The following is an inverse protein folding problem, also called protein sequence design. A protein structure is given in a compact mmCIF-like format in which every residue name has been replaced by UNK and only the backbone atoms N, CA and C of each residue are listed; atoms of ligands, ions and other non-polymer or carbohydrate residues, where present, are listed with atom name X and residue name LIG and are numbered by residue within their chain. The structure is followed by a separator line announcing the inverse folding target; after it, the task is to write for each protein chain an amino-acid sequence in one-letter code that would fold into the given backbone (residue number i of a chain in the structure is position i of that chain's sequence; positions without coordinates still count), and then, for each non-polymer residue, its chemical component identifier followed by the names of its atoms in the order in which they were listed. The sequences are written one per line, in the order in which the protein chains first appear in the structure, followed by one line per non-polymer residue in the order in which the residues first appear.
data_IF_478011202099
#
_entry.id   IF_478011202099
#
_cell.length_a   1.000
_cell.length_b   1.000
_cell.length_c   1.000
_cell.angle_alpha   90.00
_cell.angle_beta   90.00
_cell.angle_gamma   90.00
#
_symmetry.space_group_name_H-M   'P 1'
#
loop_
_entity.id
_entity.type
_entity.pdbx_description
1 polymer ?
#
# COMPACT_ATOMS: atom_id res chain seq x y z
N UNK A 1 28.30 16.74 -3.73
CA UNK A 1 28.39 17.93 -2.72
C UNK A 1 26.61 18.24 -2.48
N UNK A 2 25.91 17.76 -3.26
CA UNK A 2 24.86 17.90 -2.35
C UNK A 2 24.49 16.66 -1.00
N UNK A 3 24.82 15.58 -1.46
CA UNK A 3 24.54 15.40 0.16
C UNK A 3 25.39 16.07 0.93
N UNK A 4 26.26 16.95 1.36
CA UNK A 4 27.17 17.35 2.00
C UNK A 4 26.50 18.60 2.36
N UNK A 5 25.69 19.25 1.94
CA UNK A 5 25.06 20.61 2.04
C UNK A 5 23.21 19.89 2.91
N UNK A 6 23.39 18.48 2.60
CA UNK A 6 21.92 17.73 3.31
C UNK A 6 22.19 18.33 4.61
N UNK A 7 23.33 17.30 5.41
CA UNK A 7 23.83 17.63 6.44
C UNK A 7 24.37 18.35 7.05
N UNK A 8 24.58 19.89 6.41
CA UNK A 8 24.53 21.18 6.96
C UNK A 8 22.81 21.77 7.19
N UNK A 9 22.16 21.56 6.19
CA UNK A 9 21.31 22.30 6.23
C UNK A 9 20.99 22.10 7.70
N UNK A 10 20.53 21.23 8.75
CA UNK A 10 19.88 20.62 10.27
C UNK A 10 21.15 21.72 10.89
N UNK A 11 21.77 22.02 10.89
CA UNK A 11 22.73 22.92 11.38
C UNK A 11 22.88 24.45 11.11
N UNK A 12 22.19 24.46 10.26
CA UNK A 12 22.11 26.08 9.68
C UNK A 12 20.83 26.63 10.90
N UNK A 13 19.64 26.25 11.34
CA UNK A 13 19.07 26.74 12.56
C UNK A 13 19.90 27.14 13.71
N UNK A 14 20.97 26.33 14.16
CA UNK A 14 21.97 26.29 15.20
C UNK A 14 23.21 27.39 14.98
N UNK A 15 23.40 27.44 13.50
CA UNK A 15 24.79 28.80 13.61
C UNK A 15 23.91 29.45 12.31
N UNK A 16 23.38 30.59 12.40
CA UNK A 16 22.79 31.66 11.22
C UNK A 16 23.97 32.65 10.34
N UNK A 17 25.08 32.32 10.89
CA UNK A 17 26.41 33.01 10.08
C UNK A 17 26.67 32.53 9.06
N UNK A 18 26.20 31.22 8.66
CA UNK A 18 27.21 30.25 7.44
C UNK A 18 27.01 30.54 6.32
N UNK A 19 26.13 31.39 6.05
CA UNK A 19 25.87 31.85 4.62
C UNK A 19 24.94 33.22 4.27
N UNK A 20 24.83 33.74 3.48
CA UNK A 20 24.14 35.39 3.32
C UNK A 20 22.72 34.93 3.59
N UNK A 21 22.35 36.13 3.76
CA UNK A 21 21.01 36.09 4.45
C UNK A 21 20.19 37.27 4.27
N UNK A 22 18.34 36.45 3.69
CA UNK A 22 17.93 37.77 3.65
C UNK A 22 16.02 37.50 4.36
N UNK A 23 15.50 38.64 4.47
CA UNK A 23 14.41 38.45 5.17
C UNK A 23 13.14 38.73 5.01
N UNK A 24 12.53 37.90 5.15
CA UNK A 24 10.74 37.97 4.54
C UNK A 24 10.11 38.74 5.69
N UNK A 25 9.02 39.48 5.27
CA UNK A 25 7.98 39.80 6.13
C UNK A 25 7.06 38.60 6.20
N UNK A 26 6.56 39.14 7.35
CA UNK A 26 5.34 38.27 8.59
C UNK A 26 4.60 37.77 7.91
N UNK A 27 3.85 38.21 6.65
CA UNK A 27 2.86 37.84 5.44
C UNK A 27 3.35 36.72 4.72
N UNK A 28 4.70 36.50 4.41
CA UNK A 28 5.54 35.57 3.67
C UNK A 28 5.98 34.69 4.47
N UNK A 29 5.82 34.21 5.61
CA UNK A 29 6.47 33.35 6.55
C UNK A 29 5.71 32.26 6.85
N UNK A 30 4.24 32.49 6.77
CA UNK A 30 2.98 31.01 6.33
C UNK A 30 3.69 30.48 5.24
N UNK A 31 3.64 31.22 3.74
CA UNK A 31 3.63 30.41 2.51
C UNK A 31 5.22 29.71 2.57
N UNK A 32 6.40 30.16 3.24
CA UNK A 32 8.23 29.86 3.13
C UNK A 32 7.55 28.54 3.96
N UNK A 33 6.90 28.39 5.19
CA UNK A 33 6.77 27.42 5.72
C UNK A 33 5.76 26.13 5.17
N UNK A 34 5.23 26.59 4.07
CA UNK A 34 4.47 25.67 3.27
C UNK A 34 4.86 25.29 1.63
N UNK A 35 6.02 25.60 2.04
CA UNK A 35 7.24 25.43 0.99
C UNK A 35 6.89 25.96 -0.43
N UNK A 36 6.56 27.33 -0.26
CA UNK A 36 6.43 28.01 -1.48
C UNK A 36 7.35 28.74 -1.33
N UNK A 37 7.93 29.11 -3.22
CA UNK A 37 8.63 29.92 -4.00
C UNK A 37 8.49 31.15 -3.06
N UNK A 38 9.46 31.96 -2.96
CA UNK A 38 9.81 33.29 -2.49
C UNK A 38 9.67 34.43 -3.71
N UNK A 39 9.25 35.31 -3.51
CA UNK A 39 8.41 36.25 -4.44
C UNK A 39 9.49 37.38 -4.12
N UNK A 40 10.03 38.55 -4.92
CA UNK A 40 10.16 39.79 -4.63
C UNK A 40 9.19 40.74 -3.92
N UNK A 41 8.28 40.70 -3.87
CA UNK A 41 7.55 41.60 -2.71
C UNK A 41 7.62 41.11 -1.56
N UNK A 42 8.17 39.64 -0.75
CA UNK A 42 8.17 39.50 0.48
C UNK A 42 9.54 39.87 0.87
N UNK A 43 10.46 40.47 0.35
CA UNK A 43 11.29 40.83 0.00
C UNK A 43 12.10 42.08 0.66
N UNK A 44 10.85 42.79 -0.62
CA UNK A 44 10.92 44.14 -0.68
C UNK A 44 10.21 45.38 -0.04
N UNK A 45 9.12 44.52 0.94
CA UNK A 45 8.55 45.05 1.67
C UNK A 45 9.29 45.88 2.92
N UNK A 46 8.15 46.30 3.72
CA UNK A 46 9.03 47.37 5.03
C UNK A 46 9.86 46.59 6.00
N UNK A 47 9.64 45.01 5.87
CA UNK A 47 9.94 44.05 6.86
C UNK A 47 10.74 43.38 6.27
N UNK A 48 11.29 43.26 5.13
CA UNK A 48 11.95 42.70 3.84
C UNK A 48 13.04 43.37 3.95
N UNK A 49 14.75 42.48 4.41
CA UNK A 49 16.00 42.66 4.64
C UNK A 49 16.97 41.61 3.51
N UNK A 50 17.42 42.68 2.57
CA UNK A 50 18.40 42.26 1.40
C UNK A 50 19.90 42.15 1.78
N UNK A 51 20.89 41.61 1.69
CA UNK A 51 21.95 41.98 1.29
C UNK A 51 22.23 42.08 -0.56
N UNK A 52 22.89 43.50 -0.75
CA UNK A 52 22.67 43.95 -1.58
C UNK A 52 23.84 43.12 -2.70
N UNK A 53 25.01 41.80 -1.89
CA UNK A 53 26.00 41.78 -2.46
C UNK A 53 25.98 40.35 -3.33
N UNK A 54 24.76 39.64 -3.30
CA UNK A 54 24.55 38.55 -3.38
C UNK A 54 24.20 38.45 -5.26
N UNK A 55 24.48 38.04 -5.68
CA UNK A 55 24.48 37.56 -7.15
C UNK A 55 23.17 36.08 -7.54
N UNK A 56 23.48 35.94 -8.78
CA UNK A 56 21.88 35.35 -9.27
C UNK A 56 22.77 33.95 -8.96
N UNK A 57 21.88 32.75 -8.96
CA UNK A 57 22.58 31.06 -8.31
C UNK A 57 23.19 30.98 -7.24
N UNK A 58 23.36 32.09 -6.24
CA UNK A 58 24.12 32.25 -4.75
C UNK A 58 23.13 31.23 -3.67
N UNK A 59 23.44 30.52 -2.74
CA UNK A 59 22.58 29.72 -1.77
C UNK A 59 22.30 30.71 -1.21
N UNK A 60 21.20 30.97 -0.15
CA UNK A 60 21.07 32.33 0.43
C UNK A 60 19.68 31.62 1.37
N UNK A 61 20.34 31.55 3.15
CA UNK A 61 19.57 31.49 4.13
C UNK A 61 18.30 32.66 4.49
N UNK A 62 17.19 32.04 4.92
CA UNK A 62 15.78 33.17 4.54
C UNK A 62 15.32 33.17 5.89
N UNK A 63 15.53 34.26 6.94
CA UNK A 63 15.56 34.98 7.71
C UNK A 63 13.38 35.59 7.91
N UNK A 64 13.00 35.08 9.26
CA UNK A 64 11.58 35.59 9.41
C UNK A 64 12.24 36.83 10.00
N UNK A 65 11.08 37.83 9.62
CA UNK A 65 10.86 38.73 10.65
C UNK A 65 10.59 38.93 11.92
N UNK A 66 11.92 39.66 12.99
CA UNK A 66 11.51 39.28 14.31
C UNK A 66 11.74 37.69 14.66
N UNK A 67 12.35 36.73 14.13
CA UNK A 67 13.19 35.89 14.74
C UNK A 67 14.99 35.42 14.43
N UNK A 68 15.24 34.73 15.04
CA UNK A 68 17.02 34.41 15.04
C UNK A 68 17.21 33.15 14.47
N UNK A 69 16.34 32.46 13.77
CA UNK A 69 16.69 31.30 13.15
C UNK A 69 16.10 31.13 11.60
N UNK A 70 16.75 30.44 11.01
CA UNK A 70 16.31 30.68 9.28
C UNK A 70 14.92 29.82 8.92
N UNK A 71 14.00 30.04 7.90
CA UNK A 71 12.83 29.24 8.01
C UNK A 71 13.47 28.29 6.75
N UNK A 72 14.15 28.69 5.86
CA UNK A 72 14.14 28.34 4.99
C UNK A 72 15.19 28.25 4.24
N UNK A 73 15.98 27.26 3.07
CA UNK A 73 17.17 27.74 2.45
C UNK A 73 16.47 27.74 0.63
N UNK A 74 17.37 28.58 0.18
CA UNK A 74 17.46 28.55 -1.28
C UNK A 74 17.89 29.25 -2.12
N UNK A 75 18.24 28.74 -3.35
CA UNK A 75 18.79 29.67 -4.72
C UNK A 75 18.37 30.81 -4.82
N UNK A 76 18.98 31.96 -4.90
CA UNK A 76 18.94 33.21 -6.21
C UNK A 76 18.44 33.16 -7.30
N UNK A 77 17.42 33.08 -7.83
CA UNK A 77 17.21 33.08 -9.90
C UNK A 77 17.35 34.63 -10.17
N UNK A 78 17.70 36.10 -9.08
CA UNK A 78 17.42 37.28 -9.49
C UNK A 78 18.38 37.36 -8.15
N UNK A 79 19.36 38.41 -9.26
CA UNK A 79 20.16 39.38 -8.63
C UNK A 79 19.48 40.25 -7.02
N UNK A 80 19.91 40.71 -6.14
CA UNK A 80 20.07 41.52 -5.25
C UNK A 80 19.40 42.58 -6.14
N UNK A 81 19.83 43.68 -6.57
CA UNK A 81 19.47 44.49 -7.53
C UNK A 81 18.62 44.54 -8.16
N UNK A 82 18.28 43.49 -9.10
CA UNK A 82 17.12 43.60 -9.52
C UNK A 82 16.27 43.11 -8.64
N UNK A 83 16.13 42.18 -7.89
CA UNK A 83 15.16 42.03 -6.93
C UNK A 83 14.34 43.61 -6.74
N UNK A 84 14.90 44.45 -5.98
CA UNK A 84 14.58 45.76 -5.67
C UNK A 84 14.06 46.27 -7.13
N UNK A 85 14.59 46.29 -8.03
CA UNK A 85 14.33 46.91 -9.37
C UNK A 85 13.34 46.25 -10.37
N UNK A 86 12.85 45.37 -9.90
CA UNK A 86 12.00 44.37 -11.06
C UNK A 86 10.57 44.34 -9.88
N UNK A 87 10.61 44.12 -8.51
CA UNK A 87 9.14 44.21 -7.86
C UNK A 87 8.21 42.95 -7.91
N UNK A 88 8.68 41.78 -9.35
CA UNK A 88 7.67 41.10 -9.60
C UNK A 88 8.57 39.97 -10.10
N UNK A 89 7.70 39.01 -9.92
CA UNK A 89 8.11 37.15 -9.84
C UNK A 89 9.32 36.43 -8.67
N UNK A 90 9.48 35.56 -9.09
CA UNK A 90 10.23 34.71 -8.36
C UNK A 90 11.89 35.13 -7.65
N UNK A 91 12.76 35.78 -6.43
CA UNK A 91 13.35 35.82 -6.11
C UNK A 91 13.96 34.66 -5.71
N UNK A 92 14.03 33.65 -5.06
CA UNK A 92 14.39 33.01 -4.27
C UNK A 92 13.91 31.34 -4.52
N UNK A 93 14.22 30.14 -5.23
CA UNK A 93 13.60 29.06 -5.36
C UNK A 93 13.84 28.30 -4.22
N UNK A 94 13.08 27.74 -3.57
CA UNK A 94 13.14 27.35 -2.39
C UNK A 94 13.45 25.87 -2.06
N UNK A 95 14.30 25.49 -1.52
CA UNK A 95 15.13 24.12 -2.00
C UNK A 95 14.19 23.18 -0.84
N UNK A 96 14.76 23.64 0.81
CA UNK A 96 14.47 22.89 1.62
C UNK A 96 13.89 24.56 2.88
N UNK A 97 12.83 23.67 3.59
CA UNK A 97 12.34 24.98 4.42
C UNK A 97 11.94 23.87 5.66
N UNK A 98 11.44 24.93 6.99
CA UNK A 98 11.37 24.32 8.36
C UNK A 98 9.87 23.89 8.19
N UNK A 99 10.02 22.27 8.88
CA UNK A 99 8.77 21.00 8.43
C UNK A 99 8.63 20.66 7.71
N UNK A 100 9.60 20.37 6.49
CA UNK A 100 9.15 19.89 5.30
C UNK A 100 9.58 17.98 5.62
N UNK A 101 9.49 17.28 4.23
CA UNK A 101 9.88 15.98 4.71
C UNK A 101 11.07 15.63 4.94
N UNK A 102 12.13 16.59 4.82
CA UNK A 102 13.73 16.21 5.07
C UNK A 102 13.66 16.53 6.62
N UNK A 103 13.27 17.81 7.25
CA UNK A 103 13.26 18.62 8.54
C UNK A 103 12.98 17.53 9.32
N UNK A 104 11.60 17.17 9.30
CA UNK A 104 10.70 15.79 9.99
C UNK A 104 11.25 14.89 10.48
N UNK A 105 12.12 14.15 9.66
CA UNK A 105 13.10 12.89 9.79
C UNK A 105 11.89 11.82 8.98
N UNK A 106 12.19 11.49 7.72
CA UNK A 106 11.54 9.94 7.34
C UNK A 106 10.33 10.33 7.65
N UNK A 107 9.14 11.04 6.92
CA UNK A 107 7.89 10.81 6.43
C UNK A 107 7.51 9.39 5.77
N UNK A 108 7.51 8.70 5.92
CA UNK A 108 7.54 7.32 5.65
C UNK A 108 5.68 7.50 5.57
N UNK A 109 5.06 8.14 4.98
CA UNK A 109 3.91 7.69 4.42
C UNK A 109 3.72 6.51 3.33
N UNK A 110 3.62 5.30 4.80
CA UNK A 110 3.01 4.02 3.75
C UNK A 110 4.46 3.42 3.02
N UNK A 111 6.11 3.55 3.79
CA UNK A 111 7.60 3.20 3.56
C UNK A 111 8.25 2.25 4.35
N UNK A 112 7.84 2.21 5.47
CA UNK A 112 8.43 1.37 6.77
C UNK A 112 8.63 -0.36 6.66
N UNK A 113 8.58 -0.92 7.43
CA UNK A 113 8.59 -2.18 7.69
C UNK A 113 7.63 -2.70 7.30
N UNK A 114 7.52 -3.65 6.20
CA UNK A 114 6.21 -3.94 5.49
C UNK A 114 5.82 -5.28 6.31
N UNK A 115 4.41 -5.66 6.77
CA UNK A 115 4.24 -6.65 7.39
C UNK A 115 3.54 -7.72 5.95
N UNK A 116 3.90 -9.14 5.56
CA UNK A 116 3.71 -9.80 5.34
C UNK A 116 2.18 -10.60 5.57
N UNK A 117 0.80 -10.32 4.81
CA UNK A 117 0.16 -11.08 5.05
C UNK A 117 -0.35 -12.38 4.87
N UNK A 118 0.43 -13.37 4.22
CA UNK A 118 0.99 -14.22 3.85
C UNK A 118 1.29 -15.19 4.70
N UNK A 119 1.30 -16.31 5.22
CA UNK A 119 1.89 -17.92 5.63
C UNK A 119 2.98 -18.13 4.72
N UNK A 120 4.03 -18.11 5.76
CA UNK A 120 5.65 -18.55 5.23
C UNK A 120 5.94 -19.91 5.43
N UNK A 121 5.20 -20.39 6.12
CA UNK A 121 5.21 -22.50 7.14
C UNK A 121 4.13 -22.89 6.93
N UNK A 122 4.12 -23.96 6.89
CA UNK A 122 2.96 -24.59 7.43
C UNK A 122 2.74 -24.27 9.12
N UNK A 123 1.11 -24.52 9.41
CA UNK A 123 1.04 -24.63 11.22
C UNK A 123 1.16 -25.54 11.33
N UNK A 124 0.70 -26.66 10.55
CA UNK A 124 0.45 -28.29 11.06
C UNK A 124 1.68 -28.75 11.47
N UNK A 125 1.62 -29.81 12.13
CA UNK A 125 3.22 -30.67 13.25
C UNK A 125 3.10 -31.95 12.51
N UNK A 126 2.28 -32.33 11.19
CA UNK A 126 1.86 -33.67 10.50
C UNK A 126 3.66 -33.33 10.09
N UNK A 127 4.70 -34.45 10.74
CA UNK A 127 6.08 -35.10 9.80
C UNK A 127 6.00 -35.03 8.59
N UNK A 128 5.04 -35.90 8.05
CA UNK A 128 4.88 -36.50 6.20
C UNK A 128 4.68 -34.81 5.59
N UNK A 129 4.09 -33.94 6.39
CA UNK A 129 3.73 -32.58 5.53
C UNK A 129 4.69 -31.43 5.54
N UNK A 130 5.67 -31.48 6.82
CA UNK A 130 6.49 -30.65 7.03
C UNK A 130 7.86 -31.59 5.97
N UNK A 131 8.27 -32.81 5.83
CA UNK A 131 9.07 -33.07 5.02
C UNK A 131 8.52 -33.03 3.89
N UNK A 132 7.86 -33.18 2.96
CA UNK A 132 7.05 -32.34 1.84
C UNK A 132 7.16 -31.06 1.41
N UNK A 133 7.07 -30.61 2.43
CA UNK A 133 7.20 -28.75 2.43
C UNK A 133 8.79 -28.65 2.02
N UNK A 134 9.61 -29.30 2.99
CA UNK A 134 11.26 -29.28 2.62
C UNK A 134 11.80 -29.70 1.34
N UNK A 135 11.02 -30.54 1.16
CA UNK A 135 11.40 -31.05 -0.69
C UNK A 135 11.29 -30.10 -1.46
N UNK A 136 9.73 -29.23 -1.43
CA UNK A 136 9.28 -28.90 -2.20
C UNK A 136 9.86 -27.57 -2.26
N UNK A 137 10.33 -26.83 -1.21
CA UNK A 137 11.50 -25.42 -0.47
C UNK A 137 12.68 -25.25 -1.49
N UNK A 138 12.92 -26.91 -1.28
CA UNK A 138 14.15 -27.28 -1.70
C UNK A 138 14.33 -27.05 -3.91
N UNK A 139 12.91 -27.54 -4.08
CA UNK A 139 12.53 -27.41 -5.42
C UNK A 139 12.76 -26.31 -6.23
N UNK A 140 11.62 -25.49 -5.25
CA UNK A 140 11.27 -24.17 -5.78
C UNK A 140 12.94 -23.30 -5.70
N UNK A 141 13.72 -23.56 -5.18
CA UNK A 141 14.99 -22.70 -5.23
C UNK A 141 16.11 -23.23 -5.99
N UNK A 142 15.90 -24.23 -6.52
CA UNK A 142 17.19 -24.85 -8.07
C UNK A 142 16.19 -24.95 -8.95
N UNK A 143 14.67 -25.35 -8.98
CA UNK A 143 14.20 -24.99 -10.47
C UNK A 143 13.85 -24.20 -11.10
N UNK A 144 13.11 -22.87 -10.06
CA UNK A 144 12.92 -21.34 -10.84
C UNK A 144 11.33 -21.92 -11.52
N UNK A 145 10.73 -23.13 -11.27
CA UNK A 145 9.57 -23.50 -12.04
C UNK A 145 8.55 -22.83 -11.00
N UNK A 146 7.61 -22.12 -11.87
CA UNK A 146 6.28 -21.28 -11.38
C UNK A 146 5.62 -22.38 -10.52
N UNK A 147 5.07 -23.63 -10.98
CA UNK A 147 4.35 -24.48 -10.64
C UNK A 147 4.63 -25.01 -9.38
N UNK A 148 6.14 -25.07 -9.04
CA UNK A 148 6.59 -25.77 -7.32
C UNK A 148 6.06 -24.99 -6.85
N UNK A 149 6.23 -23.49 -7.46
CA UNK A 149 5.98 -22.22 -6.21
C UNK A 149 4.66 -22.24 -6.06
N UNK A 150 3.56 -22.62 -6.67
CA UNK A 150 2.32 -22.50 -6.56
C UNK A 150 1.80 -23.60 -5.57
N UNK A 151 2.12 -25.01 -5.77
CA UNK A 151 2.25 -25.77 -5.16
C UNK A 151 2.99 -25.62 -3.06
N UNK A 152 4.14 -25.15 -3.35
CA UNK A 152 4.67 -24.55 -2.35
C UNK A 152 3.60 -24.16 -1.22
N UNK A 153 2.87 -22.78 -2.34
CA UNK A 153 1.96 -21.98 -1.70
C UNK A 153 0.91 -22.50 -0.80
N UNK A 154 0.00 -23.22 -1.95
CA UNK A 154 -0.87 -24.53 -1.67
C UNK A 154 -0.74 -25.14 -0.19
N UNK A 155 0.12 -25.80 0.16
CA UNK A 155 0.81 -26.64 0.78
C UNK A 155 0.57 -25.75 2.43
N UNK A 156 0.99 -24.80 2.45
CA UNK A 156 1.04 -23.76 3.39
C UNK A 156 0.03 -23.25 3.98
N UNK A 157 -1.06 -23.70 3.23
CA UNK A 157 -2.86 -23.04 3.35
C UNK A 157 -2.78 -23.98 4.32
N UNK A 158 -4.24 -22.83 5.09
CA UNK A 158 -5.01 -24.25 5.98
C UNK A 158 -6.16 -25.02 5.18
N UNK A 159 -6.39 -25.90 6.22
CA UNK A 159 -7.59 -27.13 5.65
C UNK A 159 -8.99 -26.33 4.94
N UNK A 160 -9.16 -25.26 5.37
CA UNK A 160 -10.63 -24.60 4.91
C UNK A 160 -10.09 -24.38 3.51
N UNK A 161 -8.89 -23.92 3.13
CA UNK A 161 -8.45 -23.65 2.18
C UNK A 161 -8.39 -24.64 1.03
N UNK A 162 -8.47 -25.99 1.71
CA UNK A 162 -8.30 -26.83 0.74
C UNK A 162 -9.56 -27.57 0.50
N UNK A 163 -10.13 -27.43 0.35
CA UNK A 163 -11.45 -27.92 -0.88
C UNK A 163 -11.65 -29.08 -1.35
N UNK A 164 -11.99 -30.37 -0.87
CA UNK A 164 -12.15 -31.56 -1.87
C UNK A 164 -12.71 -31.25 -2.88
N UNK A 165 -12.18 -32.52 -3.79
CA UNK A 165 -12.83 -32.51 -5.30
C UNK A 165 -13.28 -33.48 -5.76
N UNK A 166 -14.16 -33.71 -6.13
CA UNK A 166 -15.38 -34.80 -6.33
C UNK A 166 -14.48 -35.41 -7.65
N UNK A 167 -14.68 -37.02 -7.72
CA UNK A 167 -14.51 -37.42 -8.88
C UNK A 167 -14.86 -37.18 -10.23
N UNK A 168 -15.97 -37.16 -10.31
CA UNK A 168 -16.97 -36.50 -11.49
C UNK A 168 -16.40 -35.19 -12.10
N UNK A 169 -15.82 -33.87 -11.11
CA UNK A 169 -15.47 -32.80 -11.54
C UNK A 169 -14.24 -33.35 -12.20
N UNK A 170 -13.46 -33.72 -11.75
CA UNK A 170 -11.83 -34.12 -12.00
C UNK A 170 -12.08 -34.98 -14.12
N UNK A 171 -12.50 -35.85 -13.56
CA UNK A 171 -12.94 -36.37 -15.21
C UNK A 171 -13.59 -35.75 -15.92
N UNK A 172 -14.56 -34.48 -15.52
CA UNK A 172 -15.04 -33.15 -16.63
C UNK A 172 -13.81 -32.67 -17.13
N UNK A 173 -12.47 -32.43 -15.93
CA UNK A 173 -11.91 -31.07 -16.26
C UNK A 173 -10.77 -32.54 -17.47
N UNK A 174 -10.35 -33.38 -17.07
CA UNK A 174 -9.31 -34.09 -17.84
C UNK A 174 -9.80 -34.95 -19.17
N UNK A 175 -11.26 -34.69 -19.35
CA UNK A 175 -11.63 -34.51 -20.88
C UNK A 175 -11.05 -34.14 -21.77
N UNK A 176 -10.32 -35.18 -22.75
CA UNK A 176 -9.48 -34.36 -24.04
C UNK A 176 -7.73 -33.83 -23.20
N UNK A 177 -7.37 -34.54 -22.43
CA UNK A 177 -6.04 -34.39 -22.09
C UNK A 177 -5.64 -36.00 -21.10
N UNK A 178 -5.76 -36.75 -22.14
CA UNK A 178 -5.54 -38.68 -21.59
C UNK A 178 -3.74 -38.24 -21.14
N UNK A 179 -2.98 -37.52 -22.16
CA UNK A 179 -1.26 -38.03 -21.89
C UNK A 179 -1.03 -36.89 -20.74
N UNK A 180 -1.98 -35.90 -19.60
CA UNK A 180 -1.40 -35.06 -18.83
C UNK A 180 -1.71 -35.71 -17.77
N UNK A 181 -0.51 -35.83 -16.46
CA UNK A 181 -0.78 -36.28 -15.21
C UNK A 181 -1.32 -35.40 -14.80
N UNK A 182 -1.94 -34.99 -13.75
CA UNK A 182 -2.25 -33.68 -12.55
C UNK A 182 -1.51 -34.19 -11.42
N UNK A 183 -1.71 -33.15 -10.36
CA UNK A 183 -1.03 -33.57 -8.99
C UNK A 183 -2.32 -33.09 -8.17
N UNK A 184 -2.83 -33.19 -7.55
CA UNK A 184 -3.81 -32.21 -6.03
C UNK A 184 -3.15 -31.75 -5.13
N UNK A 185 -3.83 -30.89 -4.29
CA UNK A 185 -3.55 -30.40 -3.13
C UNK A 185 -4.62 -30.05 -2.25
N UNK A 186 -4.79 -31.37 -1.57
CA UNK A 186 -6.18 -31.25 -1.45
C UNK A 186 -6.88 -33.20 -1.54
N UNK A 187 -8.13 -33.69 -0.57
CA UNK A 187 -8.62 -34.61 -0.67
C UNK A 187 -9.50 -35.19 -1.80
N UNK A 188 -9.39 -35.72 -2.63
CA UNK A 188 -10.20 -36.43 -3.56
C UNK A 188 -11.27 -37.55 -3.07
N UNK A 189 -12.43 -37.02 -3.19
CA UNK A 189 -14.03 -37.39 -2.55
C UNK A 189 -14.23 -38.56 -3.86
N UNK A 190 -15.07 -39.77 -3.38
CA UNK A 190 -16.01 -40.20 -4.53
C UNK A 190 -17.04 -39.46 -4.93
N UNK A 191 -17.77 -40.32 -5.73
CA UNK A 191 -19.38 -39.70 -5.89
C UNK A 191 -20.12 -40.65 -6.86
N UNK A 192 -21.07 -41.23 -6.00
CA UNK A 192 -21.73 -42.17 -6.09
C UNK A 192 -23.09 -42.34 -7.65
N UNK A 193 -23.12 -40.86 -8.44
CA UNK A 193 -23.25 -40.82 -9.53
C UNK A 193 -22.47 -40.96 -10.65
N UNK A 194 -21.12 -41.38 -10.50
CA UNK A 194 -19.89 -41.93 -11.64
C UNK A 194 -20.13 -42.90 -11.34
N UNK A 195 -20.59 -44.40 -12.47
CA UNK A 195 -20.43 -45.36 -12.53
C UNK A 195 -18.99 -46.27 -13.32
N UNK A 196 -18.29 -44.89 -14.01
CA UNK A 196 -17.64 -45.22 -14.37
C UNK A 196 -16.23 -44.34 -14.66
N UNK A 197 -14.80 -45.07 -13.76
CA UNK A 197 -14.18 -44.10 -13.68
C UNK A 197 -13.05 -44.52 -14.81
N UNK A 198 -12.29 -43.19 -15.32
CA UNK A 198 -11.34 -43.66 -16.16
C UNK A 198 -10.50 -43.16 -15.90
N UNK A 199 -9.12 -43.85 -16.25
CA UNK A 199 -7.81 -43.83 -15.95
C UNK A 199 -7.14 -42.91 -15.78
N UNK A 200 -7.05 -41.57 -14.19
CA UNK A 200 -6.58 -40.31 -14.49
C UNK A 200 -5.54 -40.47 -13.32
N UNK A 201 -4.45 -39.22 -14.25
CA UNK A 201 -3.25 -38.66 -12.42
C UNK A 201 -3.23 -37.50 -12.37
N UNK A 202 -3.72 -36.54 -10.96
CA UNK A 202 -4.78 -35.59 -10.83
C UNK A 202 -4.02 -35.00 -10.31
N UNK A 203 -4.37 -33.37 -11.12
CA UNK A 203 -3.93 -31.99 -10.01
C UNK A 203 -4.91 -30.74 -10.79
N UNK A 204 -6.09 -30.44 -9.77
CA UNK A 204 -7.01 -29.52 -9.70
C UNK A 204 -7.26 -28.96 -8.26
N UNK A 205 -7.37 -27.73 -8.05
CA UNK A 205 -7.99 -27.31 -6.97
C UNK A 205 -9.57 -27.32 -7.05
N UNK A 206 -10.13 -28.03 -5.70
CA UNK A 206 -11.71 -27.95 -5.37
C UNK A 206 -12.02 -26.41 -5.36
N UNK A 207 -13.39 -26.20 -5.68
CA UNK A 207 -14.15 -24.52 -5.38
C UNK A 207 -13.37 -24.09 -4.17
N UNK A 208 -12.80 -23.18 -3.69
CA UNK A 208 -12.83 -22.53 -2.48
C UNK A 208 -14.44 -22.07 -1.85
N UNK A 209 -14.61 -21.23 -2.65
CA UNK A 209 -16.22 -20.86 -2.13
C UNK A 209 -17.66 -21.13 -2.57
N UNK A 210 -17.37 -22.76 -2.50
CA UNK A 210 -18.44 -23.81 -2.04
C UNK A 210 -18.88 -24.06 -0.94
N UNK A 211 -18.27 -23.99 0.38
CA UNK A 211 -18.76 -24.07 1.42
C UNK A 211 -19.66 -23.59 2.10
N UNK A 212 -20.30 -23.87 2.91
CA UNK A 212 -21.86 -22.96 3.50
C UNK A 212 -21.87 -21.88 3.99
N UNK A 213 -20.47 -21.86 4.60
CA UNK A 213 -19.21 -20.82 5.76
C UNK A 213 -19.78 -19.26 4.82
N UNK A 214 -19.08 -19.16 3.05
CA UNK A 214 -18.81 -18.66 2.73
C UNK A 214 -20.51 -17.85 2.04
N UNK A 215 -21.54 -18.84 2.57
CA UNK A 215 -22.54 -18.29 2.20
C UNK A 215 -23.17 -16.99 2.92
N UNK A 216 -22.65 -17.29 4.05
CA UNK A 216 -22.81 -15.56 4.88
C UNK A 216 -22.00 -14.83 4.71
N UNK A 217 -20.71 -14.82 3.86
CA UNK A 217 -19.93 -13.60 3.50
C UNK A 217 -20.21 -12.84 2.54
N UNK A 218 -19.61 -11.54 3.18
CA UNK A 218 -20.17 -10.37 2.18
C UNK A 218 -20.77 -9.30 2.88
N UNK A 219 -22.27 -8.78 1.36
CA UNK A 219 -22.43 -7.74 2.23
C UNK A 219 -23.82 -8.56 3.07
N UNK A 220 -24.24 -7.56 3.87
CA UNK A 220 -25.09 -7.96 5.17
C UNK A 220 -26.61 -8.14 4.42
N UNK A 221 -27.06 -9.36 5.26
CA UNK A 221 -28.15 -9.56 4.41
C UNK A 221 -29.29 -8.67 5.23
N UNK A 222 -30.13 -8.39 4.25
CA UNK A 222 -31.39 -7.37 4.26
C UNK A 222 -30.70 -5.85 3.65
N UNK A 223 -29.26 -5.55 3.00
CA UNK A 223 -29.06 -4.50 2.58
C UNK A 223 -29.30 -4.79 0.80
N UNK A 224 -29.66 -3.63 -0.06
CA UNK A 224 -29.94 -4.10 -1.29
C UNK A 224 -28.94 -4.76 -2.22
N UNK A 225 -29.15 -5.79 -3.31
CA UNK A 225 -28.57 -6.55 -3.51
C UNK A 225 -27.75 -7.61 -3.01
N UNK A 226 -27.66 -7.93 -2.13
CA UNK A 226 -27.44 -8.58 -0.94
C UNK A 226 -27.85 -10.30 -1.35
N UNK A 227 -27.06 -11.23 -1.89
CA UNK A 227 -27.30 -12.74 -2.06
C UNK A 227 -26.62 -13.74 -0.58
N UNK A 228 -26.77 -12.88 0.42
CA UNK A 228 -25.77 -13.46 1.82
C UNK A 228 -26.78 -14.18 2.43
N UNK A 229 -26.71 -14.97 2.81
CA UNK A 229 -27.34 -15.90 3.78
C UNK A 229 -27.58 -15.52 4.90
N UNK A 230 -28.57 -15.32 5.95
CA UNK A 230 -28.82 -14.71 7.30
C UNK A 230 -28.26 -16.24 8.18
N UNK A 231 -28.17 -16.01 9.18
CA UNK A 231 -27.76 -16.64 10.14
C UNK A 231 -29.35 -17.05 11.27
N UNK A 232 -29.64 -18.01 10.69
CA UNK A 232 -31.21 -18.18 11.29
C UNK A 232 -31.11 -19.44 12.23
N UNK A 233 -31.76 -19.32 13.43
CA UNK A 233 -32.00 -20.82 14.22
C UNK A 233 -32.50 -22.05 13.60
N UNK A 234 -33.32 -21.81 12.65
CA UNK A 234 -34.22 -22.89 11.97
C UNK A 234 -34.76 -22.05 10.66
N UNK A 235 -34.72 -23.68 9.67
CA UNK A 235 -35.49 -22.89 8.68
C UNK A 235 -37.21 -22.79 8.79
N UNK A 236 -37.70 -22.22 8.53
CA UNK A 236 -39.38 -22.20 7.86
C UNK A 236 -39.79 -20.80 8.21
N UNK A 237 -41.32 -20.85 7.93
CA UNK A 237 -42.01 -19.62 7.78
C UNK A 237 -41.92 -18.46 8.72
N UNK A 238 -41.42 -19.01 9.98
CA UNK A 238 -41.67 -18.56 11.22
C UNK A 238 -40.48 -17.41 11.35
N UNK A 239 -39.67 -17.57 10.95
CA UNK A 239 -37.86 -17.63 11.23
C UNK A 239 -37.58 -16.75 10.07
N UNK A 240 -37.47 -15.24 10.43
CA UNK A 240 -36.73 -14.11 9.66
C UNK A 240 -37.48 -14.10 8.00
N UNK A 241 -37.92 -14.85 7.65
CA UNK A 241 -39.11 -14.37 6.66
C UNK A 241 -40.17 -14.00 6.54
N UNK A 242 -39.89 -12.34 6.79
CA UNK A 242 -41.50 -11.31 7.27
C UNK A 242 -40.88 -10.61 6.54
N UNK A 243 -40.71 -9.41 7.50
CA UNK A 243 -40.17 -8.11 6.96
C UNK A 243 -38.96 -7.97 7.05
N UNK A 244 -38.95 -7.20 5.75
CA UNK A 244 -37.46 -7.32 4.66
C UNK A 244 -37.27 -8.34 3.27
N UNK A 245 -38.21 -9.37 3.90
CA UNK A 245 -38.24 -10.01 2.71
C UNK A 245 -39.30 -10.48 1.59
N UNK A 246 -40.45 -9.78 2.14
CA UNK A 246 -41.80 -9.82 1.64
C UNK A 246 -42.32 -7.84 1.27
N UNK A 247 -42.87 -7.69 -0.04
CA UNK A 247 -43.58 -6.55 -0.63
C UNK A 247 -44.78 -6.49 0.49
N UNK A 248 -45.45 -7.08 1.17
CA UNK A 248 -46.35 -7.21 2.02
C UNK A 248 -45.75 -6.97 3.67
N UNK A 249 -44.85 -7.10 3.96
CA UNK A 249 -44.72 -6.80 5.54
C UNK A 249 -43.36 -5.51 5.26
N UNK A 250 -44.00 -4.71 5.13
CA UNK A 250 -43.20 -3.12 5.08
C UNK A 250 -42.76 -2.72 4.17
N UNK A 251 -41.62 -3.37 3.67
CA UNK A 251 -40.88 -3.35 2.70
C UNK A 251 -39.79 -4.80 2.74
N UNK A 252 -39.15 -4.77 0.78
CA UNK A 252 -38.75 -5.84 0.79
C UNK A 252 -37.02 -5.42 -0.01
N UNK A 253 -35.88 -5.98 0.18
CA UNK A 253 -34.72 -5.64 0.34
C UNK A 253 -34.21 -7.01 -0.66
#
# INVERSE_FOLDING_TARGET
MFMSMVHRCHTIPDNPDIMKKFQVDRGAIKFVLSGANIMCPGLTSPGGALDEEVLEETPVAIMAEGKQHALAIGYTKLSAKDIKTINKGIAVDNMHYLNDGLWKGIDLVAGGRGKKARRTAPMSDDVYLKLLVKLYRFLVRRTGSKFNAVILKRLFMSETSWPPIFLKRLITFMNGKDDKIAVIVGTVTDDKRVYEVPAIKVLLRGPKNASTAVNHFGKSPGVPHSHTNPYVRSKGRKFEGARGRRNSRGFRV
#
